data_IF_972533563918
#
_entry.id   IF_972533563918
#
_cell.length_a   1.000
_cell.length_b   1.000
_cell.length_c   1.000
_cell.angle_alpha   90.00
_cell.angle_beta   90.00
_cell.angle_gamma   90.00
#
_symmetry.space_group_name_H-M   'P 1'
#
loop_
_entity.id
_entity.type
_entity.pdbx_description
1 polymer ?
#
# COMPACT_ATOMS: atom_id res chain seq x y z
N UNK A 1 -25.21 2.82 -12.95
CA UNK A 1 -24.12 2.07 -12.64
C UNK A 1 -23.74 2.67 -11.60
N UNK A 2 -24.42 1.92 -9.90
CA UNK A 2 -24.38 2.50 -8.29
C UNK A 2 -23.30 2.93 -8.29
N UNK A 3 -23.00 3.84 -7.77
CA UNK A 3 -21.70 4.62 -7.25
C UNK A 3 -21.59 4.18 -6.24
N UNK A 4 -20.17 3.24 -5.82
CA UNK A 4 -19.96 2.45 -5.05
C UNK A 4 -19.32 3.19 -4.13
N UNK A 5 -20.20 3.47 -2.51
CA UNK A 5 -19.76 4.41 -1.16
C UNK A 5 -18.92 4.09 -1.24
N UNK A 6 -17.89 5.11 -0.99
CA UNK A 6 -16.22 4.79 -0.73
C UNK A 6 -15.94 4.37 0.33
N UNK A 7 -16.97 3.93 1.58
CA UNK A 7 -16.93 2.74 2.90
C UNK A 7 -17.65 1.66 2.28
N UNK A 8 -18.03 1.19 1.18
CA UNK A 8 -17.88 -0.02 0.33
C UNK A 8 -16.60 -0.55 -0.10
N UNK A 9 -16.22 0.36 -0.93
CA UNK A 9 -14.98 0.53 -1.59
C UNK A 9 -13.64 0.05 -0.79
N UNK A 10 -13.71 0.78 0.04
CA UNK A 10 -12.78 0.75 1.60
C UNK A 10 -12.55 -1.10 1.99
N UNK A 11 -14.04 -1.09 2.28
CA UNK A 11 -14.11 -2.85 2.95
C UNK A 11 -13.54 -3.97 1.86
N UNK A 12 -13.98 -3.43 0.86
CA UNK A 12 -13.63 -4.27 -0.30
C UNK A 12 -12.60 -4.56 -0.33
N UNK A 13 -11.55 -3.22 -0.49
CA UNK A 13 -10.22 -2.53 -0.53
C UNK A 13 -9.29 -3.69 0.77
N UNK A 14 -9.82 -3.76 1.95
CA UNK A 14 -9.20 -4.80 2.88
C UNK A 14 -9.56 -5.88 2.86
N UNK A 15 -10.65 -6.30 2.50
CA UNK A 15 -10.34 -7.57 1.95
C UNK A 15 -10.06 -8.56 1.11
N UNK A 16 -9.78 -7.68 0.18
CA UNK A 16 -8.89 -8.06 -1.01
C UNK A 16 -7.55 -8.20 -0.50
N UNK A 17 -7.23 -6.88 -0.15
CA UNK A 17 -5.61 -6.74 1.38
C UNK A 17 -5.26 -8.28 1.70
N UNK A 18 -6.57 -8.26 2.86
CA UNK A 18 -6.31 -9.27 3.43
C UNK A 18 -5.98 -10.96 3.19
N UNK A 19 -6.98 -11.15 1.96
CA UNK A 19 -6.81 -12.80 1.85
C UNK A 19 -5.53 -12.39 0.32
N UNK A 20 -4.95 -11.38 0.07
CA UNK A 20 -3.53 -11.82 -0.35
C UNK A 20 -2.70 -11.71 0.16
N UNK A 21 -2.58 -11.10 1.18
CA UNK A 21 -1.59 -10.92 2.62
C UNK A 21 -1.31 -12.16 3.09
N UNK A 22 -2.15 -12.88 2.92
CA UNK A 22 -2.63 -14.62 3.92
C UNK A 22 -1.81 -15.32 2.78
N UNK A 23 -2.52 -14.93 1.40
CA UNK A 23 -2.14 -15.88 0.62
C UNK A 23 -0.40 -15.96 0.38
N UNK A 24 0.17 -15.28 0.07
CA UNK A 24 1.95 -14.71 0.18
C UNK A 24 2.42 -15.42 1.30
N UNK A 25 2.11 -14.94 2.85
CA UNK A 25 2.34 -15.94 4.11
C UNK A 25 2.17 -17.28 4.08
N UNK A 26 1.55 -17.39 3.39
CA UNK A 26 1.32 -19.20 3.04
C UNK A 26 2.42 -19.93 2.15
N UNK A 27 2.62 -18.97 1.31
CA UNK A 27 3.36 -19.19 0.55
C UNK A 27 5.15 -19.30 0.59
N UNK A 28 5.34 -17.91 1.70
CA UNK A 28 6.26 -18.03 2.30
C UNK A 28 7.17 -17.20 1.29
N UNK A 29 6.49 -16.88 0.51
CA UNK A 29 7.75 -15.96 -0.82
C UNK A 29 6.89 -14.90 -1.34
N UNK A 30 7.41 -13.69 -0.57
CA UNK A 30 6.77 -12.52 -1.45
C UNK A 30 8.14 -11.70 -2.17
N UNK A 31 7.42 -10.61 -3.63
CA UNK A 31 7.71 -10.23 -4.12
C UNK A 31 7.44 -8.97 -3.99
N UNK A 32 7.64 -7.62 -4.02
CA UNK A 32 6.91 -6.26 -3.99
C UNK A 32 6.67 -5.97 -5.35
N UNK A 33 7.73 -6.46 -6.63
CA UNK A 33 7.51 -6.29 -8.21
C UNK A 33 7.02 -7.20 -8.70
N UNK A 34 6.37 -8.36 -8.15
CA UNK A 34 5.36 -9.52 -8.50
C UNK A 34 4.14 -8.80 -9.09
N UNK A 35 3.44 -9.94 -9.77
CA UNK A 35 1.70 -9.67 -9.43
C UNK A 35 1.03 -9.66 -8.67
N UNK A 36 1.81 -10.24 -7.45
CA UNK A 36 1.16 -10.26 -6.16
C UNK A 36 1.39 -9.18 -5.52
N UNK A 37 2.66 -8.78 -5.55
CA UNK A 37 2.44 -7.28 -4.85
C UNK A 37 1.90 -5.75 -5.35
N UNK A 38 1.60 -6.07 -6.81
CA UNK A 38 0.58 -5.61 -7.40
C UNK A 38 -0.58 -5.34 -7.02
N UNK A 39 -1.19 -6.75 -6.60
CA UNK A 39 -2.83 -6.79 -5.89
C UNK A 39 -2.74 -5.85 -4.33
N UNK A 40 -1.74 -6.25 -3.99
CA UNK A 40 -1.45 -5.13 -2.59
C UNK A 40 -1.32 -4.34 -2.34
N UNK A 41 -0.86 -3.56 -3.65
CA UNK A 41 -0.43 -1.99 -4.02
C UNK A 41 -1.61 -1.66 -4.47
N UNK A 42 -2.74 -2.12 -4.83
CA UNK A 42 -4.00 -1.50 -5.61
C UNK A 42 -4.91 -1.38 -4.81
N UNK A 43 -4.90 -2.52 -3.73
CA UNK A 43 -5.82 -2.92 -2.77
C UNK A 43 -5.70 -1.04 -1.57
N UNK A 44 -4.45 -1.21 -1.58
CA UNK A 44 -3.86 -0.41 -0.63
C UNK A 44 -4.10 1.43 -1.26
N UNK A 45 -3.81 1.63 -2.47
CA UNK A 45 -4.17 2.90 -3.12
C UNK A 45 -5.63 2.57 -3.40
N UNK A 46 -6.70 2.11 -3.66
CA UNK A 46 -8.17 1.77 -3.36
C UNK A 46 -8.61 2.52 -2.02
N UNK A 47 -8.22 1.84 -0.67
CA UNK A 47 -8.19 1.95 0.75
C UNK A 47 -7.72 3.65 0.75
N UNK A 48 -6.50 4.11 0.24
CA UNK A 48 -6.24 5.34 0.49
C UNK A 48 -6.08 5.80 2.28
N UNK A 49 -5.10 4.87 2.45
CA UNK A 49 -4.96 5.23 3.95
C UNK A 49 -4.44 6.71 4.47
N UNK A 50 -5.04 7.17 5.99
CA UNK A 50 -4.44 8.45 6.21
C UNK A 50 -3.14 8.92 5.50
N UNK A 51 -1.65 7.94 6.22
CA UNK A 51 -0.30 7.68 5.85
C UNK A 51 -0.01 7.46 4.78
N UNK A 52 -1.27 7.62 3.57
CA UNK A 52 -0.64 7.99 2.01
C UNK A 52 -0.77 9.53 1.85
N UNK A 53 -1.64 10.04 2.47
CA UNK A 53 -2.06 11.83 2.62
C UNK A 53 -2.61 11.91 0.63
N UNK A 54 -1.44 13.09 0.20
CA UNK A 54 -1.87 12.85 -1.24
C UNK A 54 -0.81 12.27 -2.38
N UNK A 55 -0.24 10.91 -1.60
CA UNK A 55 0.09 9.98 -2.63
C UNK A 55 -0.25 9.18 -4.02
N UNK A 56 -1.84 9.31 -4.25
CA UNK A 56 -2.55 9.01 -4.35
C UNK A 56 -2.77 10.06 -6.10
N UNK A 57 -2.67 11.41 -5.28
CA UNK A 57 -2.88 12.26 -6.04
C UNK A 57 -1.75 12.74 -7.21
N UNK A 58 -1.80 12.11 -8.23
CA UNK A 58 -0.23 12.79 -9.74
C UNK A 58 0.04 13.77 -9.44
N UNK A 59 -1.01 14.89 -9.13
CA UNK A 59 -0.20 16.15 -8.90
C UNK A 59 0.14 16.76 -8.31
N UNK A 60 0.47 16.25 -6.83
CA UNK A 60 0.45 16.69 -5.78
C UNK A 60 1.90 16.02 -5.14
N UNK A 61 2.99 16.63 -4.79
CA UNK A 61 4.45 15.77 -3.69
C UNK A 61 4.44 16.54 -2.92
N UNK A 62 3.52 15.15 -1.68
CA UNK A 62 3.58 15.43 -0.55
C UNK A 62 5.14 15.35 0.34
N UNK A 63 5.78 16.12 0.33
CA UNK A 63 7.51 16.42 0.88
C UNK A 63 7.22 15.86 1.96
N UNK A 64 5.69 16.58 3.53
CA UNK A 64 6.10 16.30 4.57
C UNK A 64 5.25 14.51 4.94
N UNK A 65 4.97 14.00 3.39
CA UNK A 65 5.09 12.89 3.74
C UNK A 65 6.12 11.82 3.74
N UNK A 66 6.69 12.29 2.80
CA UNK A 66 8.03 11.65 2.60
C UNK A 66 8.76 12.07 4.17
N UNK A 67 8.87 12.95 4.52
CA UNK A 67 9.49 13.16 5.80
C UNK A 67 9.01 12.33 7.29
N UNK A 68 7.89 12.18 6.83
CA UNK A 68 6.96 11.66 7.80
C UNK A 68 7.52 9.74 7.81
N UNK A 69 7.45 9.15 6.45
CA UNK A 69 7.73 7.47 5.93
C UNK A 69 9.42 7.73 6.70
N UNK A 70 10.25 8.61 6.47
CA UNK A 70 11.85 8.34 6.48
C UNK A 70 12.18 8.29 7.89
N UNK A 71 11.31 9.39 9.11
CA UNK A 71 11.18 9.02 10.92
C UNK A 71 10.63 7.71 10.99
N UNK A 72 10.31 7.13 10.44
CA UNK A 72 9.72 5.49 10.94
C UNK A 72 9.98 4.43 10.13
N UNK A 73 11.45 4.90 9.17
CA UNK A 73 12.00 3.67 8.42
C UNK A 73 12.67 2.61 9.56
N UNK A 74 12.73 1.56 9.39
CA UNK A 74 13.80 0.66 10.52
C UNK A 74 15.14 1.19 10.09
N UNK A 75 16.11 1.35 11.06
CA UNK A 75 17.20 1.30 11.18
C UNK A 75 18.45 0.11 10.44
N UNK A 76 19.19 1.05 9.73
CA UNK A 76 19.74 -0.02 8.59
C UNK A 76 18.88 -0.67 7.18
N UNK A 77 17.99 0.10 6.65
CA UNK A 77 17.37 -0.20 5.79
C UNK A 77 18.36 0.64 4.68
N UNK A 78 18.34 1.86 4.77
CA UNK A 78 19.63 2.32 3.65
C UNK A 78 21.13 2.22 3.27
N UNK A 79 20.99 0.81 4.09
CA UNK A 79 22.51 0.06 3.59
C UNK A 79 22.13 -0.80 2.40
N UNK A 80 22.64 -0.41 1.25
CA UNK A 80 22.20 -1.04 0.09
C UNK A 80 23.65 -2.21 -0.28
N UNK A 81 22.56 -3.35 0.83
CA UNK A 81 23.83 -4.74 -0.01
C UNK A 81 24.11 -4.45 -1.33
N UNK A 82 25.64 -4.42 -1.69
CA UNK A 82 25.80 -4.60 -2.84
C UNK A 82 26.21 -6.29 -3.63
#
# INVERSE_FOLDING_TARGET
MEETTRSQAARLAIRSFRIAADALLLIGRFKMNSRSGQVLQDALRTLSPEIYGTMNDPKCIELKGLEYVMDRLPRGIEECSR
#
